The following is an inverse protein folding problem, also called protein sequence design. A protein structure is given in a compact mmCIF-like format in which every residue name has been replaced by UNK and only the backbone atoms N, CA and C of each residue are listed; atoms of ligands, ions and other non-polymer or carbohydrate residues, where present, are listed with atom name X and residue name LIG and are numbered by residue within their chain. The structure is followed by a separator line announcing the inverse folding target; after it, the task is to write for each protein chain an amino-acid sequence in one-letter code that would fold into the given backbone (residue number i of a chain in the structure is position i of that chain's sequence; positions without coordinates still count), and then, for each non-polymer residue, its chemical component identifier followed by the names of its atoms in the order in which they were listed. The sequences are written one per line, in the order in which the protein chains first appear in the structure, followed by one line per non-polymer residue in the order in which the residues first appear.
data_IF_124653250554
#
_entry.id   IF_124653250554
#
_cell.length_a   1.000
_cell.length_b   1.000
_cell.length_c   1.000
_cell.angle_alpha   90.00
_cell.angle_beta   90.00
_cell.angle_gamma   90.00
#
_symmetry.space_group_name_H-M   'P 1'
#
loop_
_entity.id
_entity.type
_entity.pdbx_description
1 polymer ?
#
# COMPACT_ATOMS: atom_id res chain seq x y z
N UNK A 1 -21.05 17.10 -1.70
CA UNK A 1 -20.88 17.46 -0.65
C UNK A 1 -21.49 18.76 0.22
N UNK A 2 -21.70 18.29 1.44
CA UNK A 2 -22.69 19.42 2.23
C UNK A 2 -21.11 20.22 2.93
N UNK A 3 -21.48 21.41 2.80
CA UNK A 3 -20.45 22.43 3.60
C UNK A 3 -21.71 23.30 3.92
N UNK A 4 -21.94 23.31 5.79
CA UNK A 4 -23.04 24.00 6.11
C UNK A 4 -24.60 24.04 5.47
N UNK A 5 -24.68 22.98 5.16
CA UNK A 5 -25.54 22.80 4.40
C UNK A 5 -26.18 23.51 2.88
N UNK A 6 -24.60 23.84 2.24
CA UNK A 6 -24.60 23.95 0.76
C UNK A 6 -24.21 22.59 0.40
N UNK A 7 -24.93 22.84 -1.12
CA UNK A 7 -24.07 21.13 -2.07
C UNK A 7 -22.67 21.72 -2.67
N UNK A 8 -21.61 21.82 -2.23
CA UNK A 8 -20.46 21.78 -2.66
C UNK A 8 -19.81 20.52 -3.14
N UNK A 9 -18.66 20.83 -4.41
CA UNK A 9 -18.52 20.18 -5.49
C UNK A 9 -17.25 19.36 -4.78
N UNK A 10 -16.31 20.07 -3.57
CA UNK A 10 -14.94 19.54 -3.09
C UNK A 10 -15.13 20.69 -1.84
N UNK A 11 -14.64 20.41 -0.71
CA UNK A 11 -14.53 21.12 0.54
C UNK A 11 -14.00 22.26 0.36
N UNK A 12 -14.18 23.31 1.03
CA UNK A 12 -12.55 24.35 1.30
C UNK A 12 -11.55 23.77 1.91
N UNK A 13 -10.49 24.63 1.56
CA UNK A 13 -9.16 24.20 1.87
C UNK A 13 -9.04 23.65 3.62
N UNK A 14 -9.76 24.14 4.74
CA UNK A 14 -9.46 23.85 5.74
C UNK A 14 -10.33 23.21 6.54
N UNK A 15 -11.19 22.45 4.91
CA UNK A 15 -12.15 20.94 5.48
C UNK A 15 -11.92 19.68 4.98
N UNK A 16 -12.27 18.67 5.47
CA UNK A 16 -11.86 17.18 4.57
C UNK A 16 -13.87 16.84 4.82
N UNK A 17 -14.04 15.49 3.79
CA UNK A 17 -14.81 15.27 3.44
C UNK A 17 -14.66 13.89 4.36
N UNK A 18 -16.22 14.08 4.93
CA UNK A 18 -16.50 12.79 6.05
C UNK A 18 -17.42 12.31 5.72
N UNK A 19 -17.80 11.37 5.06
CA UNK A 19 -18.95 10.68 5.20
C UNK A 19 -20.02 11.79 4.09
N UNK A 20 -19.65 12.42 3.17
CA UNK A 20 -20.42 13.80 2.34
C UNK A 20 -20.55 15.00 3.04
N UNK A 21 -20.05 15.12 4.13
CA UNK A 21 -20.10 16.43 4.67
C UNK A 21 -18.94 17.05 5.32
N UNK A 22 -18.50 18.05 5.19
CA UNK A 22 -17.07 19.07 5.21
C UNK A 22 -16.47 19.03 6.23
N UNK A 23 -15.84 18.93 6.82
CA UNK A 23 -15.86 19.23 8.49
C UNK A 23 -14.28 19.76 8.54
N UNK A 24 -14.10 20.51 9.83
CA UNK A 24 -13.20 21.42 9.81
C UNK A 24 -11.83 20.53 10.12
N UNK A 25 -10.54 20.51 9.57
CA UNK A 25 -9.94 19.66 9.70
C UNK A 25 -8.73 20.24 10.93
N UNK A 26 -7.69 19.28 11.48
CA UNK A 26 -7.77 19.57 13.02
C UNK A 26 -6.53 20.93 13.19
N UNK A 27 -5.32 20.97 12.11
CA UNK A 27 -4.13 21.61 12.15
C UNK A 27 -4.11 21.40 10.45
N UNK A 28 -3.60 20.26 9.60
CA UNK A 28 -3.76 20.43 8.72
C UNK A 28 -4.57 19.31 8.06
N UNK A 29 -5.12 19.68 6.84
CA UNK A 29 -6.21 19.05 6.31
C UNK A 29 -5.15 17.76 5.56
N UNK A 30 -5.84 16.64 5.17
CA UNK A 30 -6.00 15.57 4.71
C UNK A 30 -5.18 15.59 3.41
N UNK A 31 -3.95 15.77 2.89
CA UNK A 31 -3.74 16.08 1.68
C UNK A 31 -3.73 14.27 0.91
N UNK A 32 -4.87 14.24 -0.06
CA UNK A 32 -5.38 13.63 -1.10
C UNK A 32 -5.22 13.35 -2.51
N UNK A 33 -4.06 12.39 -2.87
CA UNK A 33 -3.82 11.91 -3.65
C UNK A 33 -4.08 11.19 -4.76
N UNK A 34 -4.84 11.18 -5.79
CA UNK A 34 -4.73 10.51 -7.27
C UNK A 34 -3.85 9.40 -7.30
N UNK A 35 -3.52 8.33 -7.41
CA UNK A 35 -2.50 7.39 -8.31
C UNK A 35 -2.99 6.91 -9.55
N UNK A 36 -1.64 7.16 -10.29
CA UNK A 36 -1.63 6.71 -12.17
C UNK A 36 -0.71 5.00 -11.28
N UNK A 37 -1.29 4.29 -11.64
CA UNK A 37 -0.73 2.63 -11.31
C UNK A 37 0.08 2.66 -12.55
N UNK A 38 1.30 1.83 -12.78
CA UNK A 38 2.47 1.54 -11.80
C UNK A 38 2.56 2.60 -10.41
N UNK A 39 3.41 2.37 -9.61
CA UNK A 39 4.55 3.68 -8.91
C UNK A 39 5.50 3.36 -10.37
N UNK A 40 6.55 4.31 -10.26
CA UNK A 40 7.30 4.48 -10.70
C UNK A 40 8.23 6.02 -10.77
N UNK A 41 9.76 6.01 -11.46
CA UNK A 41 10.27 7.38 -11.17
C UNK A 41 9.79 8.60 -11.47
N UNK A 42 8.95 8.53 -12.70
CA UNK A 42 7.82 9.69 -12.78
C UNK A 42 7.12 10.24 -12.36
N UNK A 43 6.15 8.94 -11.07
CA UNK A 43 4.99 9.22 -10.55
C UNK A 43 5.51 9.93 -8.67
N UNK A 44 6.54 9.38 -8.63
CA UNK A 44 6.76 8.90 -7.36
C UNK A 44 6.58 10.49 -6.19
N UNK A 45 7.54 11.53 -6.87
CA UNK A 45 7.50 12.73 -6.26
C UNK A 45 6.02 13.59 -5.74
N UNK A 46 5.34 13.01 -6.92
CA UNK A 46 3.79 13.43 -6.58
C UNK A 46 3.08 12.88 -5.42
N UNK A 47 3.35 11.73 -4.77
CA UNK A 47 2.83 11.18 -3.63
C UNK A 47 3.27 12.22 -2.44
N UNK A 48 4.38 13.04 -2.37
CA UNK A 48 4.69 13.62 -1.16
C UNK A 48 3.77 14.35 -0.44
N UNK A 49 4.03 14.42 1.11
CA UNK A 49 3.13 14.51 2.00
C UNK A 49 1.17 14.21 1.68
N UNK A 50 1.22 13.47 0.90
CA UNK A 50 -0.04 12.39 0.60
C UNK A 50 -0.31 12.08 2.17
N UNK A 51 -1.69 11.97 2.88
CA UNK A 51 -1.84 11.03 3.58
C UNK A 51 -2.98 10.37 3.31
N UNK A 52 -3.88 10.44 2.34
CA UNK A 52 -4.65 9.15 1.64
C UNK A 52 -4.67 9.48 0.31
N UNK A 53 -4.74 8.27 -0.26
CA UNK A 53 -4.22 7.35 -1.52
C UNK A 53 -5.93 7.50 -1.97
N UNK A 54 -6.15 7.97 -2.68
CA UNK A 54 -7.27 7.54 -3.67
C UNK A 54 -7.14 6.82 -5.08
N UNK A 55 -7.23 5.44 -4.86
CA UNK A 55 -7.01 4.24 -5.22
C UNK A 55 -6.02 3.22 -5.31
N UNK A 56 -5.54 2.73 -5.73
CA UNK A 56 -4.48 1.66 -5.53
C UNK A 56 -2.98 1.93 -5.65
N UNK A 57 -2.31 1.15 -4.78
CA UNK A 57 -0.76 1.00 -4.97
C UNK A 57 -0.07 0.20 -5.22
N UNK A 58 0.55 0.24 -6.23
CA UNK A 58 1.34 -1.09 -7.37
C UNK A 58 2.71 -0.24 -7.48
N UNK A 59 3.98 -1.46 -6.18
CA UNK A 59 4.87 -1.80 -6.90
C UNK A 59 5.46 -2.85 -7.32
N UNK A 60 5.69 -2.83 -8.56
CA UNK A 60 6.14 -4.49 -9.39
C UNK A 60 7.95 -4.00 -9.49
N UNK A 61 8.05 -4.79 -10.19
CA UNK A 61 9.70 -5.73 -10.78
C UNK A 61 10.14 -4.24 -11.65
N UNK A 62 8.77 -3.66 -12.76
CA UNK A 62 9.62 -2.35 -13.32
C UNK A 62 9.48 -1.08 -12.43
N UNK A 63 9.06 -1.21 -11.41
CA UNK A 63 9.29 0.07 -10.20
C UNK A 63 10.57 0.20 -10.62
N UNK A 64 11.26 -1.02 -9.88
CA UNK A 64 13.23 -0.46 -9.37
C UNK A 64 13.69 -0.79 -10.83
N UNK A 65 13.61 -1.61 -12.34
CA UNK A 65 14.27 -2.02 -13.10
C UNK A 65 14.27 -0.72 -13.98
N UNK A 66 12.69 -0.11 -14.08
CA UNK A 66 12.58 1.02 -14.80
C UNK A 66 11.66 0.26 -16.33
N UNK A 67 11.49 1.20 -17.07
CA UNK A 67 10.68 0.41 -18.14
C UNK A 67 10.81 1.84 -19.05
N UNK A 68 9.78 1.16 -20.64
CA UNK A 68 9.65 2.19 -21.53
C UNK A 68 7.89 2.07 -21.75
N UNK A 69 7.84 3.25 -21.81
CA UNK A 69 5.82 3.53 -21.39
C UNK A 69 5.56 2.81 -23.10
N UNK A 70 4.75 2.20 -23.41
CA UNK A 70 4.29 1.82 -24.41
C UNK A 70 2.88 2.60 -24.28
N UNK A 71 2.28 3.70 -25.22
CA UNK A 71 1.13 4.26 -25.09
C UNK A 71 0.15 3.30 -25.82
N UNK A 72 -1.09 3.59 -25.61
CA UNK A 72 -2.44 2.77 -26.26
C UNK A 72 -1.90 2.48 -27.99
N UNK A 73 -1.51 3.32 -28.77
CA UNK A 73 -1.44 3.01 -29.92
C UNK A 73 -0.09 2.74 -30.13
N UNK A 74 0.64 1.47 -29.35
CA UNK A 74 1.53 0.91 -29.20
C UNK A 74 3.03 1.83 -29.84
N UNK A 75 2.79 2.81 -29.92
CA UNK A 75 4.28 4.24 -29.66
C UNK A 75 4.77 3.92 -28.53
N UNK A 76 6.18 4.23 -28.59
CA UNK A 76 6.61 4.35 -27.70
C UNK A 76 6.65 6.21 -26.53
N UNK A 77 6.41 5.81 -25.13
CA UNK A 77 6.17 7.10 -24.78
C UNK A 77 7.28 7.44 -23.88
N UNK A 78 6.82 7.66 -22.81
CA UNK A 78 7.98 8.69 -21.67
C UNK A 78 8.81 7.21 -21.62
N UNK A 79 10.12 7.34 -21.14
CA UNK A 79 10.99 6.23 -20.33
C UNK A 79 11.59 6.94 -19.27
N UNK A 80 10.87 5.50 -18.46
CA UNK A 80 10.89 5.61 -16.80
C UNK A 80 12.20 5.17 -16.16
N UNK A 81 13.57 5.70 -15.26
CA UNK A 81 14.58 5.13 -15.18
C UNK A 81 14.14 4.13 -14.04
N UNK A 82 15.10 3.23 -13.47
CA UNK A 82 15.06 2.69 -12.03
C UNK A 82 15.11 3.43 -11.05
N UNK A 83 14.74 2.49 -10.07
CA UNK A 83 13.86 4.08 -8.72
C UNK A 83 14.53 3.05 -7.59
N UNK A 84 15.49 3.50 -6.79
CA UNK A 84 16.31 2.99 -5.29
C UNK A 84 14.70 3.19 -4.44
N UNK A 85 14.68 1.94 -3.38
CA UNK A 85 13.92 1.92 -3.03
C UNK A 85 13.17 3.00 -1.95
N UNK A 86 14.64 3.88 -1.60
CA UNK A 86 14.29 5.03 -0.84
C UNK A 86 13.56 5.82 -1.30
N UNK A 87 13.29 6.05 -2.50
CA UNK A 87 11.90 7.08 -2.96
C UNK A 87 10.83 6.59 -1.95
N UNK A 88 10.48 6.17 -2.09
CA UNK A 88 8.77 5.20 -1.40
C UNK A 88 8.94 5.81 -0.03
N UNK A 89 9.95 6.41 0.10
CA UNK A 89 9.45 7.10 1.60
C UNK A 89 8.59 8.45 1.37
N UNK A 90 8.23 9.23 0.28
CA UNK A 90 6.90 9.78 -0.10
C UNK A 90 5.69 9.31 0.75
N UNK A 91 5.78 7.78 0.86
CA UNK A 91 4.26 7.45 1.46
C UNK A 91 4.30 7.02 2.90
N UNK A 92 5.85 7.38 3.44
CA UNK A 92 5.91 7.49 5.44
C UNK A 92 4.06 8.25 5.75
N UNK A 93 4.07 9.45 5.37
CA UNK A 93 2.59 10.05 5.69
C UNK A 93 1.16 9.73 5.28
N UNK A 94 1.12 8.40 4.23
CA UNK A 94 -0.21 7.61 4.06
C UNK A 94 -0.61 6.89 5.24
N UNK A 95 -1.69 7.40 5.42
CA UNK A 95 -2.51 6.89 6.83
C UNK A 95 -4.04 5.77 6.04
N UNK A 96 -3.85 6.15 4.87
CA UNK A 96 -5.11 5.54 4.07
C UNK A 96 -4.74 5.23 2.82
N UNK A 97 -5.23 3.96 2.44
CA UNK A 97 -5.43 3.48 0.93
C UNK A 97 -7.05 3.36 -0.10
N UNK A 98 -7.54 3.83 -0.25
CA UNK A 98 -8.78 3.41 -0.91
C UNK A 98 -8.86 2.04 -1.36
N UNK A 99 -7.80 1.97 -2.48
CA UNK A 99 -8.24 0.70 -3.26
C UNK A 99 -7.43 -0.61 -2.41
N UNK A 100 -6.08 -0.89 -3.25
CA UNK A 100 -5.13 -1.96 -2.93
C UNK A 100 -3.59 -2.00 -2.48
N UNK A 101 -3.31 -2.33 -2.06
CA UNK A 101 -1.79 -2.31 -2.03
C UNK A 101 -1.44 -3.58 -2.22
N UNK A 102 -0.42 -3.27 -3.81
CA UNK A 102 -0.20 -4.27 -4.35
C UNK A 102 1.33 -4.47 -4.42
N UNK A 103 1.84 -5.31 -3.58
CA UNK A 103 3.62 -5.18 -3.84
C UNK A 103 4.29 -6.85 -4.53
N UNK A 104 4.66 -6.74 -5.60
CA UNK A 104 5.57 -7.93 -6.82
C UNK A 104 6.73 -7.55 -7.54
N UNK A 105 7.93 -7.22 -6.22
CA UNK A 105 8.95 -6.41 -6.71
C UNK A 105 10.35 -7.19 -5.68
N UNK A 106 11.48 -7.43 -6.49
CA UNK A 106 12.61 -7.75 -5.68
C UNK A 106 13.49 -6.97 -6.00
N UNK A 107 14.13 -6.27 -4.45
CA UNK A 107 15.92 -5.07 -5.26
C UNK A 107 16.19 -5.38 -3.58
N UNK A 108 17.63 -5.45 -3.68
CA UNK A 108 18.65 -5.72 -2.28
C UNK A 108 18.31 -5.49 -1.53
N UNK A 109 18.13 -4.06 -1.18
CA UNK A 109 17.61 -3.02 -0.30
C UNK A 109 16.30 -2.78 -0.14
N UNK A 110 15.21 -3.52 -0.88
CA UNK A 110 13.93 -3.26 -0.10
C UNK A 110 13.47 -4.86 0.41
N UNK A 111 13.94 -4.49 2.21
CA UNK A 111 13.65 -5.10 3.17
C UNK A 111 12.24 -5.27 3.96
N UNK A 112 12.14 -4.00 3.90
CA UNK A 112 10.53 -4.25 4.33
C UNK A 112 9.35 -3.22 3.53
N UNK A 113 8.30 -2.77 4.28
CA UNK A 113 7.40 -2.43 3.85
C UNK A 113 7.61 -1.13 4.81
N UNK A 114 8.45 -0.63 5.38
CA UNK A 114 8.49 0.62 6.50
C UNK A 114 8.05 1.88 5.96
N UNK A 115 8.27 2.03 4.59
CA UNK A 115 7.73 3.02 3.99
C UNK A 115 6.36 3.57 4.41
N UNK A 116 5.50 2.22 4.35
CA UNK A 116 4.42 2.21 4.96
C UNK A 116 4.13 2.17 6.60
N UNK A 117 4.91 2.66 6.94
CA UNK A 117 5.21 2.82 8.48
C UNK A 117 3.54 3.16 9.53
N UNK A 118 3.35 4.39 8.84
CA UNK A 118 2.13 5.26 8.98
C UNK A 118 0.22 4.57 8.54
N UNK A 119 0.59 4.10 7.12
CA UNK A 119 -0.59 3.09 6.87
C UNK A 119 -2.00 2.47 7.93
N UNK A 120 -2.87 2.64 7.95
CA UNK A 120 -3.87 2.25 9.16
C UNK A 120 -5.00 1.35 8.62
N UNK A 121 -5.30 2.01 7.42
CA UNK A 121 -6.41 1.64 6.65
C UNK A 121 -6.17 1.39 4.77
N UNK A 122 -6.51 -0.15 4.69
CA UNK A 122 -6.05 -0.66 2.99
C UNK A 122 -8.35 -0.43 3.07
N UNK A 123 -8.78 0.40 2.09
CA UNK A 123 -10.11 0.54 2.00
C UNK A 123 -10.86 -0.72 1.00
N UNK A 124 -9.88 -1.18 -0.02
CA UNK A 124 -10.81 -2.10 -0.35
C UNK A 124 -11.84 -2.50 -1.74
N UNK A 125 -12.10 -0.79 -1.98
CA UNK A 125 -13.22 -0.54 -3.02
C UNK A 125 -12.37 -0.98 -4.78
N UNK A 126 -11.20 -1.27 -4.54
CA UNK A 126 -10.63 -1.98 -5.92
C UNK A 126 -9.86 -3.15 -5.04
N UNK A 127 -10.01 -4.24 -5.75
CA UNK A 127 -9.29 -5.40 -5.32
C UNK A 127 -8.39 -6.09 -6.80
N UNK A 128 -7.31 -6.92 -6.51
CA UNK A 128 -6.49 -7.73 -7.06
C UNK A 128 -7.31 -8.51 -7.62
N UNK A 129 -7.88 -8.60 -9.15
CA UNK A 129 -9.18 -9.65 -9.76
C UNK A 129 -9.18 -11.20 -9.08
N UNK A 130 -8.02 -11.26 -9.56
CA UNK A 130 -8.09 -12.92 -9.43
C UNK A 130 -8.03 -13.51 -7.90
N UNK A 131 -7.48 -12.89 -6.93
CA UNK A 131 -7.64 -13.13 -5.59
C UNK A 131 -8.31 -12.17 -4.57
N UNK A 132 -9.21 -11.33 -5.18
CA UNK A 132 -10.18 -10.76 -4.85
C UNK A 132 -9.37 -9.65 -3.45
N UNK A 133 -8.40 -9.98 -3.40
CA UNK A 133 -6.92 -9.29 -2.45
C UNK A 133 -6.73 -7.39 -2.41
N UNK A 134 -6.83 -6.94 -0.94
CA UNK A 134 -6.92 -5.74 -0.84
C UNK A 134 -5.57 -5.31 -0.82
N UNK A 135 -4.88 -6.36 0.20
CA UNK A 135 -3.35 -6.52 0.46
C UNK A 135 -2.35 -7.83 -0.47
N UNK A 136 -1.70 -7.27 -1.09
CA UNK A 136 -1.27 -8.81 -2.20
C UNK A 136 0.30 -8.66 -2.04
N UNK A 137 0.89 -9.19 -1.49
CA UNK A 137 2.24 -9.39 -1.12
C UNK A 137 3.00 -10.56 -1.83
N UNK A 138 3.62 -10.76 -3.01
CA UNK A 138 4.26 -11.73 -3.55
C UNK A 138 5.79 -11.59 -4.30
N UNK A 139 6.31 -12.66 -4.24
CA UNK A 139 8.00 -12.79 -4.88
C UNK A 139 8.34 -11.82 -4.40
N UNK A 140 8.51 -11.29 -3.43
CA UNK A 140 9.50 -9.99 -3.13
C UNK A 140 10.47 -10.43 -2.47
N UNK A 141 11.50 -9.54 -2.19
CA UNK A 141 12.95 -9.32 -1.24
C UNK A 141 12.65 -8.74 0.12
N UNK A 142 11.27 -8.81 0.39
CA UNK A 142 11.13 -8.35 2.01
C UNK A 142 11.38 -9.98 2.92
N UNK A 143 11.82 -9.14 4.09
CA UNK A 143 12.02 -9.54 5.02
C UNK A 143 11.49 -9.99 6.36
N UNK A 144 10.54 -8.61 6.54
CA UNK A 144 9.38 -8.86 7.36
C UNK A 144 8.79 -7.38 7.15
N UNK A 145 7.18 -7.28 7.14
CA UNK A 145 6.64 -6.37 6.41
C UNK A 145 6.46 -5.34 6.92
N UNK A 146 6.74 -4.48 8.17
CA UNK A 146 7.00 -3.27 8.51
C UNK A 146 5.78 -2.62 8.37
N UNK A 147 4.45 -2.73 8.51
CA UNK A 147 3.15 -2.39 8.25
C UNK A 147 2.73 -1.91 9.81
N UNK A 148 3.06 -1.31 10.61
CA UNK A 148 3.15 -1.14 12.06
C UNK A 148 1.75 -0.90 12.75
N UNK A 149 1.31 0.28 11.55
CA UNK A 149 0.14 1.28 12.48
C UNK A 149 -0.99 0.03 11.36
N UNK A 150 -0.72 -0.76 10.54
CA UNK A 150 -2.52 -1.17 9.91
C UNK A 150 -3.53 -1.64 10.61
N UNK A 151 -4.26 -1.50 10.88
CA UNK A 151 -5.35 -1.73 12.09
C UNK A 151 -6.43 -2.56 11.08
N UNK A 152 -6.50 -1.89 10.10
CA UNK A 152 -8.29 -2.71 9.53
C UNK A 152 -7.82 -2.90 7.47
N UNK A 153 -8.22 -3.80 7.44
CA UNK A 153 -8.58 -3.98 5.69
C UNK A 153 -10.07 -3.78 6.04
N UNK A 154 -10.84 -2.96 5.21
CA UNK A 154 -12.51 -2.82 5.13
C UNK A 154 -12.85 -3.81 3.85
N UNK A 155 -12.57 -4.00 2.92
CA UNK A 155 -13.00 -4.74 2.23
C UNK A 155 -11.97 -5.45 1.21
N UNK A 156 -11.62 -7.47 1.10
CA UNK A 156 -10.79 -7.46 -0.11
C UNK A 156 -9.87 -8.51 1.02
N UNK A 157 -9.24 -9.79 0.49
CA UNK A 157 -8.79 -10.44 1.36
C UNK A 157 -7.25 -9.82 1.34
N UNK A 158 -6.38 -10.33 1.87
CA UNK A 158 -5.06 -10.20 2.12
C UNK A 158 -4.36 -11.72 2.15
N UNK A 159 -3.28 -11.41 0.93
CA UNK A 159 -2.70 -12.35 0.36
C UNK A 159 -1.44 -11.98 0.24
N UNK A 160 -0.58 -12.62 1.33
CA UNK A 160 0.84 -13.28 1.29
C UNK A 160 1.80 -13.95 0.67
N UNK A 161 2.20 -14.09 -0.38
CA UNK A 161 2.46 -15.74 -0.46
C UNK A 161 4.05 -15.22 -1.30
N UNK A 162 4.82 -16.37 -1.18
CA UNK A 162 6.33 -16.95 -2.10
C UNK A 162 6.84 -15.89 -2.22
N UNK A 163 7.13 -15.36 -0.49
CA UNK A 163 8.37 -14.38 -0.16
C UNK A 163 9.00 -15.44 0.93
N UNK A 164 10.22 -15.75 -0.18
CA UNK A 164 11.06 -16.67 0.63
C UNK A 164 12.02 -16.30 1.77
N UNK A 165 12.23 -15.02 1.89
CA UNK A 165 12.75 -14.64 3.22
C UNK A 165 12.15 -13.59 4.47
N UNK A 166 10.34 -13.76 3.64
CA UNK A 166 9.49 -12.68 4.59
C UNK A 166 9.47 -13.72 5.98
N UNK A 167 9.74 -12.73 6.75
CA UNK A 167 9.54 -13.99 8.63
C UNK A 167 8.40 -13.00 8.95
N UNK A 168 7.55 -13.79 10.41
CA UNK A 168 6.53 -12.67 11.13
C UNK A 168 5.35 -13.17 10.58
N UNK A 169 4.85 -13.09 9.18
CA UNK A 169 3.63 -12.82 9.12
C UNK A 169 2.89 -13.77 9.09
N UNK A 170 3.00 -15.21 9.57
CA UNK A 170 2.31 -16.33 10.01
C UNK A 170 2.05 -15.81 11.34
N UNK A 171 2.33 -15.27 12.05
CA UNK A 171 2.41 -14.77 13.68
C UNK A 171 1.44 -13.93 13.72
N UNK A 172 0.99 -13.19 12.32
CA UNK A 172 -0.33 -12.05 12.90
C UNK A 172 -1.31 -12.85 12.65
N UNK A 173 -2.67 -12.06 13.36
CA UNK A 173 -3.99 -12.57 13.29
C UNK A 173 -5.03 -11.42 12.73
N UNK A 174 -4.13 -12.25 10.75
CA UNK A 174 -4.64 -11.33 9.60
C UNK A 174 -6.71 -11.63 9.74
N UNK A 175 -7.07 -12.28 10.48
CA UNK A 175 -8.68 -12.26 10.50
C UNK A 175 -9.19 -11.21 11.24
N UNK A 176 -8.13 -10.85 12.21
CA UNK A 176 -8.48 -9.25 13.41
C UNK A 176 -8.47 -7.94 11.97
N UNK A 177 -7.58 -7.97 11.38
CA UNK A 177 -7.69 -6.81 10.61
C UNK A 177 -8.54 -6.75 9.76
N UNK A 178 -9.58 -7.95 9.19
CA UNK A 178 -10.07 -7.83 8.11
C UNK A 178 -11.61 -7.85 8.71
N UNK A 179 -12.45 -6.53 8.23
CA UNK A 179 -13.59 -6.36 8.50
C UNK A 179 -14.73 -7.54 7.43
N UNK A 180 -14.66 -8.06 6.44
CA UNK A 180 -15.49 -9.01 5.47
C UNK A 180 -15.12 -10.37 5.81
N UNK A 181 -15.78 -11.06 6.20
CA UNK A 181 -15.51 -12.30 6.58
C UNK A 181 -15.75 -13.62 5.20
N UNK A 182 -16.13 -12.39 3.82
CA UNK A 182 -16.39 -13.37 2.59
C UNK A 182 -15.70 -14.24 1.91
N UNK A 183 -14.02 -13.35 2.15
CA UNK A 183 -13.11 -14.24 1.76
C UNK A 183 -11.69 -14.75 2.46
N UNK A 184 -11.53 -16.00 2.53
CA UNK A 184 -10.04 -16.70 2.83
C UNK A 184 -8.74 -15.51 2.79
N UNK A 185 -8.37 -15.54 4.11
CA UNK A 185 -6.92 -14.99 4.06
C UNK A 185 -5.88 -15.78 3.37
N UNK A 186 -5.02 -15.61 2.61
CA UNK A 186 -3.88 -16.66 2.11
C UNK A 186 -2.51 -16.07 2.68
N UNK A 187 -2.17 -17.00 3.37
CA UNK A 187 -0.74 -16.70 3.68
C UNK A 187 0.25 -17.98 3.77
N UNK A 188 0.95 -17.85 2.92
CA UNK A 188 1.66 -19.70 2.22
C UNK A 188 2.86 -19.45 1.89
N UNK A 189 3.96 -20.44 1.95
CA UNK A 189 5.17 -20.20 1.36
C UNK A 189 6.02 -19.13 1.98
N UNK A 190 6.01 -18.31 2.27
CA UNK A 190 7.08 -17.62 3.02
C UNK A 190 8.13 -18.25 3.97
N UNK A 191 8.50 -17.57 4.36
CA UNK A 191 10.04 -18.28 5.04
C UNK A 191 9.55 -18.85 6.32
N UNK A 192 9.77 -20.39 6.36
CA UNK A 192 9.80 -21.09 7.87
C UNK A 192 10.30 -20.71 9.18
N UNK A 193 9.50 -21.10 9.63
CA UNK A 193 9.89 -20.62 11.60
C UNK A 193 11.36 -20.93 11.86
N UNK A 194 11.76 -22.19 11.16
CA UNK A 194 13.26 -22.39 11.62
C UNK A 194 14.52 -21.55 10.89
N UNK A 195 14.11 -21.09 9.53
CA UNK A 195 14.81 -20.15 8.50
C UNK A 195 14.85 -18.74 9.68
N UNK A 196 13.49 -18.41 10.02
CA UNK A 196 13.82 -17.33 11.13
C UNK A 196 14.40 -16.85 12.04
N UNK A 197 14.19 -18.06 12.80
CA UNK A 197 15.04 -18.50 14.43
C UNK A 197 16.45 -18.09 13.83
N UNK A 198 17.13 -18.63 12.81
CA UNK A 198 18.51 -19.12 12.73
C UNK A 198 18.98 -17.51 12.30
N UNK A 199 18.73 -16.81 11.68
CA UNK A 199 18.62 -15.32 11.36
C UNK A 199 17.65 -14.02 12.25
N UNK A 200 17.79 -14.65 13.76
CA UNK A 200 17.39 -14.09 14.86
C UNK A 200 16.21 -12.93 14.45
N UNK A 201 15.26 -13.55 13.59
CA UNK A 201 14.18 -13.21 13.03
C UNK A 201 12.82 -13.70 13.74
N UNK A 202 13.19 -13.32 15.23
CA UNK A 202 11.90 -13.70 15.75
C UNK A 202 11.24 -12.50 16.63
N UNK A 203 9.48 -12.44 17.27
CA UNK A 203 9.00 -11.45 17.33
C UNK A 203 9.33 -11.34 19.16
N UNK A 204 9.39 -9.47 19.04
CA UNK A 204 9.91 -9.41 20.41
C UNK A 204 9.11 -9.98 21.71
N UNK A 205 9.30 -10.39 22.98
CA UNK A 205 8.46 -10.74 23.98
C UNK A 205 7.69 -9.99 24.36
N UNK A 206 8.09 -8.66 24.56
CA UNK A 206 6.88 -7.73 24.66
C UNK A 206 5.85 -7.19 24.10
#
# INVERSE_FOLDING_TARGET
LKDNGACVRSCPPNKTDVNGECIPCNVTCPKKCRVEKPIHSGNIESFKDCTIIDGSIEILEMTFTGFQHVNPDYSFGERYSKMEPDALEVFSTVTEVTGYLNVQAHHPNFTSLSYFRNLEVIGGRQVVENLFASLYIVKTSLRSLGLKSLKRVKSGAIAIMENRNLCFAENIAWNKLVKSKDHKQIIQKNADQRTCEKQNLVCDPE
#
